data_IF_634708719951
#
_entry.id   IF_634708719951
#
_cell.length_a   1.000
_cell.length_b   1.000
_cell.length_c   1.000
_cell.angle_alpha   90.00
_cell.angle_beta   90.00
_cell.angle_gamma   90.00
#
_symmetry.space_group_name_H-M   'P 1'
#
loop_
_entity.id
_entity.type
_entity.pdbx_description
1 polymer ?
#
# COMPACT_ATOMS: atom_id res chain seq x y z
N UNK A 1 15.22 21.22 -1.53
CA UNK A 1 15.20 20.25 -0.37
C UNK A 1 13.34 20.82 0.28
N UNK A 2 12.96 21.68 0.06
CA UNK A 2 12.05 22.26 0.73
C UNK A 2 10.17 20.86 0.12
N UNK A 3 10.95 20.82 -1.55
CA UNK A 3 9.06 20.38 -2.42
C UNK A 3 8.86 19.30 -1.57
N UNK A 4 9.77 18.02 -1.44
CA UNK A 4 9.78 17.05 -0.70
C UNK A 4 8.92 16.75 0.55
N UNK A 5 9.42 17.87 1.48
CA UNK A 5 9.13 17.90 2.93
C UNK A 5 7.74 18.67 2.61
N UNK A 6 6.63 19.06 1.52
CA UNK A 6 5.70 19.88 1.58
C UNK A 6 4.46 18.54 0.74
N UNK A 7 5.14 17.71 0.04
CA UNK A 7 4.63 16.96 -0.41
C UNK A 7 4.84 15.71 0.57
N UNK A 8 5.31 15.24 0.89
CA UNK A 8 5.44 13.60 2.06
C UNK A 8 4.81 14.05 3.33
N UNK A 9 4.87 15.36 4.23
CA UNK A 9 4.44 15.88 5.63
C UNK A 9 3.58 17.01 5.68
N UNK A 10 3.79 17.86 5.16
CA UNK A 10 2.59 19.37 4.92
C UNK A 10 1.36 19.45 5.13
N UNK A 11 -0.02 18.86 4.53
CA UNK A 11 -1.01 18.86 3.88
C UNK A 11 -1.46 18.30 5.08
N UNK A 12 -1.32 16.70 5.84
CA UNK A 12 -1.47 16.26 7.14
C UNK A 12 -1.75 16.63 8.47
N UNK A 13 0.02 17.11 8.85
CA UNK A 13 0.34 17.83 9.59
C UNK A 13 -0.57 19.05 10.06
N UNK A 14 -0.85 19.47 9.07
CA UNK A 14 -1.53 21.09 9.11
C UNK A 14 -3.20 20.42 9.22
N UNK A 15 -3.55 19.90 8.86
CA UNK A 15 -4.67 19.44 9.11
C UNK A 15 -5.25 18.83 10.45
N UNK A 16 -4.42 17.88 10.44
CA UNK A 16 -4.59 17.32 12.25
C UNK A 16 -4.51 18.67 13.29
N UNK A 17 -3.01 19.44 12.86
CA UNK A 17 -2.93 20.18 14.10
C UNK A 17 -4.34 21.47 13.99
N UNK A 18 -5.25 21.59 12.95
CA UNK A 18 -6.36 22.55 12.95
C UNK A 18 -7.69 21.75 13.63
N UNK A 19 -7.20 20.84 13.59
CA UNK A 19 -8.58 19.71 14.11
C UNK A 19 -8.33 19.60 15.68
N UNK A 20 -7.13 19.70 16.12
CA UNK A 20 -7.13 19.51 17.54
C UNK A 20 -6.72 20.88 18.15
N UNK A 21 -6.71 21.89 17.44
CA UNK A 21 -6.86 23.45 17.64
C UNK A 21 -8.74 24.07 17.56
N UNK A 22 -9.29 23.46 17.02
CA UNK A 22 -10.69 23.04 16.67
C UNK A 22 -11.38 22.42 18.10
N UNK A 23 -10.98 20.92 18.33
CA UNK A 23 -11.43 20.67 19.50
C UNK A 23 -10.65 21.29 20.82
N UNK A 24 -10.14 21.70 20.93
CA UNK A 24 -9.20 23.00 21.91
C UNK A 24 -10.33 23.98 22.37
N UNK A 25 -10.81 24.84 21.24
CA UNK A 25 -11.79 25.94 20.94
C UNK A 25 -13.16 25.53 21.22
N UNK A 26 -13.36 24.13 20.88
CA UNK A 26 -14.84 24.32 21.24
C UNK A 26 -15.54 24.47 22.41
N UNK A 27 -16.93 25.11 22.38
CA UNK A 27 -17.38 25.04 23.32
C UNK A 27 -19.02 24.48 23.93
N UNK A 28 -19.28 23.69 23.08
CA UNK A 28 -20.29 22.84 23.06
C UNK A 28 -19.84 21.60 23.14
N UNK A 29 -20.44 20.02 23.34
CA UNK A 29 -20.10 18.46 22.47
C UNK A 29 -20.11 18.54 21.37
N UNK A 30 -20.97 19.11 20.50
CA UNK A 30 -21.20 19.27 18.74
C UNK A 30 -19.78 19.06 18.42
N UNK A 31 -19.31 20.48 18.80
CA UNK A 31 -18.43 20.78 18.40
C UNK A 31 -17.08 19.89 18.40
N UNK A 32 -16.88 19.81 19.49
CA UNK A 32 -15.87 18.37 20.31
C UNK A 32 -15.96 17.62 19.43
N UNK A 33 -17.01 16.69 19.34
CA UNK A 33 -17.32 15.24 18.95
C UNK A 33 -17.34 15.43 17.25
N UNK A 34 -17.53 17.14 16.64
CA UNK A 34 -16.94 16.94 15.01
C UNK A 34 -15.45 16.70 14.53
N UNK A 35 -14.82 17.87 15.99
CA UNK A 35 -13.44 17.95 15.95
C UNK A 35 -12.60 16.47 16.18
N UNK A 36 -13.09 15.58 17.00
CA UNK A 36 -12.75 14.19 17.41
C UNK A 36 -12.66 13.12 16.52
N UNK A 37 -14.27 13.25 15.72
CA UNK A 37 -14.06 12.41 14.15
C UNK A 37 -12.92 13.10 13.24
N UNK A 38 -13.30 14.56 13.13
CA UNK A 38 -12.29 14.72 11.98
C UNK A 38 -10.35 14.30 12.41
N UNK A 39 -10.48 14.00 13.18
CA UNK A 39 -8.89 13.88 14.20
C UNK A 39 -8.97 12.33 13.85
N UNK A 40 -9.88 11.44 13.79
CA UNK A 40 -9.96 10.22 13.88
C UNK A 40 -10.03 9.83 12.22
N UNK A 41 -10.68 10.51 11.62
CA UNK A 41 -10.73 10.63 10.14
C UNK A 41 -9.15 11.03 9.54
N UNK A 42 -8.35 11.78 9.76
CA UNK A 42 -6.74 12.31 9.66
C UNK A 42 -6.17 10.93 9.76
N UNK A 43 -5.97 10.84 11.19
CA UNK A 43 -4.98 9.76 11.48
C UNK A 43 -5.05 8.47 10.95
N UNK A 44 -6.16 7.92 10.18
CA UNK A 44 -6.38 6.62 9.33
C UNK A 44 -5.84 7.08 8.08
N UNK A 45 -6.30 8.16 7.60
CA UNK A 45 -5.57 8.28 6.28
C UNK A 45 -4.25 8.21 6.67
N UNK A 46 -3.38 9.09 7.48
CA UNK A 46 -1.94 8.82 7.35
C UNK A 46 -1.83 7.20 8.08
N UNK A 47 -2.24 6.66 8.75
CA UNK A 47 -1.93 5.22 8.87
C UNK A 47 -1.99 4.54 7.22
N UNK A 48 -2.94 5.25 6.36
CA UNK A 48 -2.89 4.40 5.39
C UNK A 48 -1.82 5.13 4.47
N UNK A 49 -2.00 5.79 4.48
CA UNK A 49 -0.26 6.10 3.60
C UNK A 49 1.00 5.60 4.06
N UNK A 50 1.03 5.42 5.41
CA UNK A 50 2.26 5.15 5.78
C UNK A 50 2.26 3.31 5.39
N UNK A 51 1.18 2.79 5.26
CA UNK A 51 1.03 1.57 4.48
C UNK A 51 1.17 1.88 3.02
N UNK A 52 2.00 2.34 2.73
CA UNK A 52 2.09 2.25 1.25
C UNK A 52 1.00 3.59 0.16
N UNK A 53 1.05 4.68 -0.09
CA UNK A 53 -0.11 5.66 -0.64
C UNK A 53 0.39 5.15 -2.18
N UNK A 54 0.04 6.18 -3.48
CA UNK A 54 -0.65 5.47 -4.69
C UNK A 54 0.93 5.42 -5.24
N UNK A 55 1.93 6.48 -4.91
CA UNK A 55 3.28 6.21 -5.16
C UNK A 55 4.38 4.86 -4.90
N UNK A 56 4.16 4.67 -3.87
CA UNK A 56 4.81 3.21 -3.30
C UNK A 56 3.93 2.29 -3.91
N UNK A 57 2.84 1.97 -4.23
CA UNK A 57 2.34 1.07 -5.00
C UNK A 57 2.48 0.87 -6.54
N UNK A 58 2.91 2.16 -7.39
CA UNK A 58 3.20 2.23 -8.31
C UNK A 58 5.03 1.72 -8.23
N UNK A 59 5.83 2.36 -7.63
CA UNK A 59 7.27 1.82 -7.72
C UNK A 59 7.36 0.33 -7.18
N UNK A 60 6.71 -0.21 -6.42
CA UNK A 60 6.13 -1.38 -5.54
C UNK A 60 5.85 -1.85 -7.89
N UNK A 61 5.03 -2.23 -7.98
CA UNK A 61 4.41 -2.52 -9.33
C UNK A 61 5.98 -2.75 -10.63
N UNK A 62 6.39 -1.45 -10.96
CA UNK A 62 7.31 -1.19 -11.43
C UNK A 62 8.35 -2.03 -10.85
N UNK A 63 8.61 -2.91 -9.94
CA UNK A 63 9.68 -3.55 -9.35
C UNK A 63 9.61 -4.83 -9.89
N UNK A 64 8.24 -5.10 -9.45
CA UNK A 64 7.43 -7.10 -9.80
C UNK A 64 7.72 -6.90 -11.19
N UNK A 65 7.43 -5.63 -11.95
CA UNK A 65 7.15 -5.90 -13.24
C UNK A 65 7.87 -6.72 -14.08
N UNK A 66 9.59 -6.74 -14.38
CA UNK A 66 10.34 -7.53 -14.67
C UNK A 66 9.92 -9.29 -14.65
N UNK A 67 9.31 -9.45 -13.13
CA UNK A 67 9.26 -11.01 -12.81
C UNK A 67 7.71 -11.67 -13.35
N UNK A 68 6.81 -10.32 -13.85
CA UNK A 68 5.42 -10.68 -13.95
C UNK A 68 5.97 -11.12 -15.63
N UNK A 69 6.76 -10.12 -16.73
CA UNK A 69 7.17 -10.29 -17.86
C UNK A 69 7.68 -11.90 -18.29
N UNK A 70 8.60 -11.83 -17.32
CA UNK A 70 9.05 -13.16 -17.68
C UNK A 70 8.34 -13.93 -17.36
N UNK A 71 7.58 -14.07 -16.53
CA UNK A 71 6.55 -15.74 -16.07
C UNK A 71 5.90 -15.02 -17.43
N UNK A 72 4.93 -14.53 -17.85
CA UNK A 72 4.48 -14.24 -18.90
C UNK A 72 5.00 -14.90 -20.43
N UNK A 73 6.20 -14.35 -20.71
CA UNK A 73 7.14 -15.28 -21.24
C UNK A 73 7.12 -16.57 -21.30
N UNK A 74 7.93 -16.82 -20.33
CA UNK A 74 7.91 -18.52 -20.06
C UNK A 74 6.81 -19.28 -20.07
N UNK A 75 5.54 -18.80 -19.66
CA UNK A 75 4.14 -19.98 -19.65
C UNK A 75 3.98 -19.07 -21.58
N UNK A 76 3.99 -18.41 -21.95
CA UNK A 76 3.53 -18.05 -23.36
C UNK A 76 4.28 -18.85 -24.56
N UNK A 77 5.45 -19.72 -24.55
CA UNK A 77 6.92 -19.57 -25.29
C UNK A 77 7.21 -21.15 -25.08
N UNK A 78 7.17 -21.28 -23.55
CA UNK A 78 7.74 -22.55 -23.56
C UNK A 78 6.60 -23.81 -23.16
N UNK A 79 5.28 -23.19 -22.33
CA UNK A 79 4.18 -23.52 -21.61
C UNK A 79 2.86 -24.10 -22.84
N UNK A 80 2.71 -23.33 -23.57
CA UNK A 80 1.63 -22.96 -24.60
C UNK A 80 2.12 -23.18 -25.83
N UNK A 81 3.33 -22.54 -26.37
CA UNK A 81 3.83 -22.85 -27.71
C UNK A 81 4.62 -24.35 -27.84
N UNK A 82 5.25 -24.57 -26.68
CA UNK A 82 6.09 -25.47 -26.51
C UNK A 82 7.60 -25.58 -27.07
N UNK A 83 8.29 -24.37 -27.18
CA UNK A 83 9.48 -23.32 -28.32
C UNK A 83 10.60 -24.00 -27.24
N UNK A 84 10.47 -24.23 -25.73
CA UNK A 84 11.21 -24.16 -24.44
C UNK A 84 13.08 -23.92 -24.78
N UNK A 85 12.46 -22.45 -25.33
CA UNK A 85 13.72 -21.74 -25.46
C UNK A 85 14.05 -20.62 -24.48
N UNK A 86 13.09 -20.72 -23.36
CA UNK A 86 13.17 -19.90 -22.04
C UNK A 86 14.01 -20.47 -20.80
N UNK A 87 15.05 -19.95 -20.71
CA UNK A 87 15.63 -20.87 -19.21
C UNK A 87 14.96 -21.10 -18.00
N UNK A 88 15.23 -21.78 -17.27
CA UNK A 88 14.27 -21.50 -15.82
C UNK A 88 15.30 -20.33 -15.61
N UNK A 89 14.02 -20.16 -14.08
CA UNK A 89 14.60 -18.75 -13.13
C UNK A 89 15.50 -19.77 -12.21
N UNK A 90 16.45 -19.10 -11.52
CA UNK A 90 17.40 -19.97 -10.69
C UNK A 90 16.37 -19.90 -9.27
N UNK A 91 16.61 -20.59 -8.62
CA UNK A 91 16.11 -21.54 -7.16
C UNK A 91 15.93 -19.73 -6.49
N UNK A 92 16.96 -19.18 -6.04
CA UNK A 92 16.68 -18.05 -5.88
C UNK A 92 16.26 -16.52 -6.23
N UNK A 93 15.96 -16.82 -7.06
CA UNK A 93 15.19 -15.54 -7.82
C UNK A 93 13.48 -16.54 -7.89
N UNK A 94 13.35 -17.28 -8.01
CA UNK A 94 11.95 -18.04 -7.80
C UNK A 94 11.26 -17.78 -5.73
N UNK A 95 12.27 -18.33 -5.22
CA UNK A 95 12.10 -17.24 -3.68
C UNK A 95 11.79 -16.17 -3.82
N UNK A 96 12.82 -15.34 -4.40
CA UNK A 96 12.93 -14.23 -4.56
C UNK A 96 11.25 -13.50 -5.11
N UNK A 97 10.90 -13.82 -6.31
CA UNK A 97 9.27 -14.33 -6.78
C UNK A 97 8.11 -14.47 -5.91
N UNK A 98 8.42 -15.71 -5.08
CA UNK A 98 7.43 -15.64 -4.28
C UNK A 98 7.54 -15.44 -3.26
N UNK A 99 8.57 -14.26 -2.46
CA UNK A 99 8.49 -13.23 -1.54
C UNK A 99 7.35 -12.41 -2.44
N UNK A 100 7.89 -11.65 -3.42
CA UNK A 100 7.07 -10.63 -4.20
C UNK A 100 5.69 -10.99 -4.26
N UNK A 101 5.02 -12.09 -4.46
CA UNK A 101 3.71 -12.46 -4.85
C UNK A 101 3.35 -12.46 -3.51
N UNK A 102 3.92 -13.27 -2.22
CA UNK A 102 3.30 -13.35 -1.07
C UNK A 102 3.26 -11.88 -0.54
N UNK A 103 4.20 -11.42 -0.50
CA UNK A 103 4.18 -9.70 -0.07
C UNK A 103 2.92 -8.86 -1.21
N UNK A 104 2.33 -9.23 -2.27
CA UNK A 104 1.74 -7.99 -2.90
C UNK A 104 -0.06 -8.85 -2.14
N UNK A 105 0.15 -10.03 -2.23
CA UNK A 105 -1.19 -10.80 -2.53
C UNK A 105 -1.82 -11.48 -1.14
N UNK A 106 -0.60 -11.41 -0.51
CA UNK A 106 -0.78 -12.18 0.86
C UNK A 106 -1.42 -11.39 2.32
N UNK A 107 -1.24 -9.90 1.96
CA UNK A 107 -1.48 -9.04 2.99
C UNK A 107 -2.91 -9.31 2.40
N UNK A 108 -3.77 -8.94 1.05
CA UNK A 108 -5.09 -8.85 0.96
C UNK A 108 -5.89 -10.33 1.44
N UNK A 109 -5.08 -11.37 1.43
CA UNK A 109 -5.81 -12.77 2.15
C UNK A 109 -5.39 -13.10 3.32
N UNK A 110 -4.61 -12.10 4.29
CA UNK A 110 -4.63 -12.23 5.52
C UNK A 110 -5.75 -11.64 6.32
N UNK A 111 -6.19 -10.25 5.74
CA UNK A 111 -7.48 -9.03 5.85
C UNK A 111 -8.58 -10.17 5.59
N UNK A 112 -8.69 -10.54 4.70
CA UNK A 112 -9.51 -11.27 4.24
C UNK A 112 -10.09 -12.92 5.54
N UNK A 113 -8.98 -13.55 5.29
CA UNK A 113 -9.14 -14.79 6.53
C UNK A 113 -9.78 -13.45 8.02
N UNK A 114 -8.58 -12.49 8.27
CA UNK A 114 -8.94 -12.31 9.98
C UNK A 114 -10.67 -11.54 9.80
N UNK A 115 -11.23 -11.11 8.51
CA UNK A 115 -12.93 -10.26 8.80
C UNK A 115 -12.94 -11.47 8.52
N UNK A 116 -13.20 -12.79 7.98
CA UNK A 116 -13.88 -13.60 7.81
C UNK A 116 -13.72 -14.12 9.75
N UNK A 117 -12.86 -14.67 10.19
CA UNK A 117 -13.08 -14.37 11.71
C UNK A 117 -13.96 -13.88 12.90
N UNK A 118 -13.72 -12.67 12.45
CA UNK A 118 -14.26 -11.87 12.83
C UNK A 118 -15.58 -11.66 12.72
N UNK A 119 -16.02 -12.33 11.80
CA UNK A 119 -18.25 -12.75 11.89
C UNK A 119 -18.44 -13.65 12.62
#
# INVERSE_FOLDING_TARGET
MGWLVQILGGGLAGQLREAYEARLRAANDADRIAAEIRIAELQERQANRALGGRLTAWVQAAWAAPFILYNSKLLIWDKVLGLDATDALSADLLDLQLRIVTFYFGGAAAIGVVRALRR
#
